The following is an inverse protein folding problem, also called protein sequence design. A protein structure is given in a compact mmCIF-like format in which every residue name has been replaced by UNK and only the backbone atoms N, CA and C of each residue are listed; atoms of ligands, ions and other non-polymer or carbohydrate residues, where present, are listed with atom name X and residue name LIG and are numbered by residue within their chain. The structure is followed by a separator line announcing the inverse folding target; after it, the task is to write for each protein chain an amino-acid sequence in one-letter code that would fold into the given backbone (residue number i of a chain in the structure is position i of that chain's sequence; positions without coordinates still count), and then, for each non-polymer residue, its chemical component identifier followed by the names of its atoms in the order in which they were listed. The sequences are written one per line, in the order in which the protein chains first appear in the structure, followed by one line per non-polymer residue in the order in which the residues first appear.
data_IF_319196678471
#
_entry.id   IF_319196678471
#
_cell.length_a   1.000
_cell.length_b   1.000
_cell.length_c   1.000
_cell.angle_alpha   90.00
_cell.angle_beta   90.00
_cell.angle_gamma   90.00
#
_symmetry.space_group_name_H-M   'P 1'
#
loop_
_entity.id
_entity.type
_entity.pdbx_description
1 polymer ?
#
# COMPACT_ATOMS: atom_id res chain seq x y z
N UNK A 1 20.42 -13.57 -16.41
CA UNK A 1 19.10 -13.32 -16.54
C UNK A 1 18.97 -12.22 -15.51
N UNK A 2 19.83 -11.17 -14.55
CA UNK A 2 19.46 -10.29 -14.25
C UNK A 2 19.01 -9.19 -15.39
N UNK A 3 19.51 -9.32 -16.12
CA UNK A 3 19.89 -8.40 -17.54
C UNK A 3 18.17 -8.18 -18.29
N UNK A 4 17.23 -9.89 -18.20
CA UNK A 4 16.20 -10.05 -18.73
C UNK A 4 15.03 -9.56 -18.22
N UNK A 5 15.09 -9.62 -16.81
CA UNK A 5 14.54 -8.89 -15.70
C UNK A 5 14.40 -7.67 -15.83
N UNK A 6 15.21 -7.07 -15.92
CA UNK A 6 15.13 -5.80 -15.75
C UNK A 6 14.62 -4.95 -17.31
N UNK A 7 15.08 -5.99 -18.42
CA UNK A 7 14.16 -5.70 -19.13
C UNK A 7 12.97 -5.96 -19.77
N UNK A 8 12.10 -6.76 -18.93
CA UNK A 8 10.94 -6.90 -18.33
C UNK A 8 10.16 -6.01 -18.05
N UNK A 9 10.92 -5.28 -16.70
CA UNK A 9 10.50 -4.34 -16.09
C UNK A 9 9.96 -2.63 -16.91
N UNK A 10 11.63 -2.45 -17.53
CA UNK A 10 11.49 -1.74 -18.01
C UNK A 10 9.85 -1.15 -19.52
N UNK A 11 9.97 -2.64 -20.19
CA UNK A 11 8.61 -2.61 -21.06
C UNK A 11 7.40 -2.41 -20.02
N UNK A 12 7.43 -3.34 -19.24
CA UNK A 12 6.22 -3.13 -18.62
C UNK A 12 5.33 -1.77 -18.11
N UNK A 13 6.69 -1.17 -17.58
CA UNK A 13 6.93 0.64 -17.38
C UNK A 13 6.20 1.42 -18.08
N UNK A 14 6.53 1.31 -19.20
CA UNK A 14 6.32 1.70 -21.00
C UNK A 14 4.71 1.26 -20.95
N UNK A 15 4.31 -0.03 -20.69
CA UNK A 15 3.37 -0.31 -21.18
C UNK A 15 1.96 0.22 -20.25
N UNK A 16 2.66 0.58 -18.59
CA UNK A 16 1.74 0.44 -17.67
C UNK A 16 1.69 2.55 -17.89
N UNK A 17 2.77 3.29 -18.12
CA UNK A 17 2.59 4.54 -18.53
C UNK A 17 1.95 4.60 -19.75
N UNK A 18 2.00 3.92 -20.92
CA UNK A 18 0.50 4.52 -21.87
C UNK A 18 -0.63 4.53 -21.25
N UNK A 19 -1.21 3.20 -20.87
CA UNK A 19 -2.50 2.73 -20.02
C UNK A 19 -2.53 4.31 -19.26
N UNK A 20 -1.32 4.99 -18.49
CA UNK A 20 -2.37 6.18 -17.47
C UNK A 20 -1.95 7.38 -18.49
N UNK A 21 -1.36 7.71 -19.50
CA UNK A 21 -2.01 8.44 -20.61
C UNK A 21 -2.75 8.67 -21.10
N UNK A 22 -3.73 7.21 -21.35
CA UNK A 22 -4.70 7.23 -21.81
C UNK A 22 -5.88 7.33 -20.98
N UNK A 23 -5.86 7.73 -19.65
CA UNK A 23 -6.76 7.48 -18.58
C UNK A 23 -7.24 6.58 -17.76
N UNK A 24 -6.86 5.61 -18.27
CA UNK A 24 -6.71 4.68 -16.97
C UNK A 24 -5.56 4.77 -15.43
N UNK A 25 -7.25 4.62 -14.61
CA UNK A 25 -6.60 4.99 -13.32
C UNK A 25 -5.76 3.87 -12.49
N UNK A 26 -4.73 3.97 -12.04
CA UNK A 26 -3.52 3.49 -11.57
C UNK A 26 -3.78 3.16 -9.80
N UNK A 27 -3.42 1.87 -9.32
CA UNK A 27 -3.64 1.90 -7.60
C UNK A 27 -2.20 1.32 -7.22
N UNK A 28 -1.99 1.64 -6.06
CA UNK A 28 -0.80 1.45 -5.34
C UNK A 28 -1.56 0.07 -4.53
N UNK A 29 -0.84 -0.94 -4.27
CA UNK A 29 -0.79 -2.03 -3.20
C UNK A 29 0.79 -2.78 -3.15
N UNK A 30 0.28 -2.69 -2.27
CA UNK A 30 2.00 -3.58 -1.36
C UNK A 30 1.96 -4.95 -1.72
N UNK A 31 1.11 -5.83 -2.42
CA UNK A 31 1.46 -7.39 -2.32
C UNK A 31 1.70 -7.56 -0.99
N UNK A 32 1.41 -7.17 0.26
CA UNK A 32 1.53 -7.94 1.29
C UNK A 32 1.05 -8.75 1.70
N UNK A 33 1.71 -10.43 2.30
CA UNK A 33 1.25 -11.31 3.27
C UNK A 33 2.23 -12.52 2.28
N UNK A 34 3.09 -12.19 1.50
CA UNK A 34 4.05 -12.99 1.41
C UNK A 34 5.20 -12.62 1.79
N UNK A 35 5.93 -13.52 1.79
CA UNK A 35 7.49 -13.54 2.67
C UNK A 35 8.62 -12.55 2.36
N UNK A 36 8.26 -12.14 1.23
CA UNK A 36 9.34 -10.62 0.49
C UNK A 36 8.46 -9.24 0.98
N UNK A 37 7.12 -9.21 1.18
CA UNK A 37 6.56 -8.33 1.23
C UNK A 37 6.07 -7.92 2.51
N UNK A 38 6.84 -6.95 3.42
CA UNK A 38 6.44 -6.69 4.64
C UNK A 38 5.38 -5.71 4.56
N UNK A 39 4.23 -5.88 5.54
CA UNK A 39 3.43 -4.72 5.30
C UNK A 39 4.63 -3.49 5.60
N UNK A 40 2.99 -2.33 4.93
CA UNK A 40 3.82 -0.48 5.45
C UNK A 40 5.20 -0.61 4.49
N UNK A 41 6.19 -1.23 4.20
CA UNK A 41 7.56 -0.92 3.66
C UNK A 41 7.36 -0.88 1.91
N UNK A 42 6.32 -1.93 1.55
CA UNK A 42 6.21 -2.08 -0.10
C UNK A 42 4.61 -0.64 -0.54
N UNK A 43 4.08 -0.26 0.48
CA UNK A 43 3.25 0.94 -0.39
C UNK A 43 4.17 2.26 -0.19
N UNK A 44 4.81 2.53 0.74
CA UNK A 44 5.70 3.71 0.10
C UNK A 44 7.25 3.12 -0.93
N UNK A 45 7.49 2.34 -0.87
CA UNK A 45 8.28 2.24 -1.81
C UNK A 45 7.49 1.43 -3.62
N UNK A 46 6.82 1.48 -3.61
CA UNK A 46 5.29 1.54 -4.93
C UNK A 46 5.43 2.90 -5.31
N UNK A 47 5.16 3.91 -4.78
CA UNK A 47 4.99 5.13 -4.87
C UNK A 47 6.48 5.56 -5.24
N UNK A 48 7.29 5.42 -4.77
CA UNK A 48 8.81 5.97 -5.44
C UNK A 48 9.24 4.70 -6.91
N UNK A 49 8.56 3.64 -6.98
CA UNK A 49 9.26 2.91 -7.79
C UNK A 49 7.88 3.63 -9.43
N UNK A 50 6.73 4.30 -9.10
CA UNK A 50 5.83 4.59 -9.89
C UNK A 50 6.36 6.27 -10.65
N UNK A 51 6.91 7.20 -9.45
CA UNK A 51 8.12 8.35 -9.85
C UNK A 51 9.38 7.87 -10.49
N UNK A 52 9.86 6.97 -10.17
CA UNK A 52 11.40 6.22 -10.94
C UNK A 52 11.05 5.54 -12.37
N UNK A 53 9.88 4.88 -12.14
CA UNK A 53 10.27 4.10 -13.24
C UNK A 53 8.69 4.20 -14.49
N UNK A 54 7.86 4.79 -14.18
CA UNK A 54 6.46 5.42 -14.73
C UNK A 54 6.37 7.16 -14.88
N UNK A 55 7.55 7.98 -14.52
CA UNK A 55 7.66 9.18 -14.47
C UNK A 55 6.64 9.69 -14.21
N UNK A 56 5.73 9.25 -12.98
CA UNK A 56 4.77 9.99 -12.46
C UNK A 56 5.57 11.04 -11.74
N UNK A 57 4.30 12.16 -11.19
CA UNK A 57 4.90 13.74 -10.77
C UNK A 57 4.37 12.52 -9.21
N UNK A 58 5.54 13.21 -7.90
CA UNK A 58 5.18 12.54 -6.65
C UNK A 58 3.75 12.67 -6.90
N UNK A 59 2.52 13.66 -6.70
CA UNK A 59 1.66 14.34 -6.20
C UNK A 59 0.33 13.17 -7.65
N UNK A 60 1.01 12.58 -8.51
CA UNK A 60 0.20 11.74 -9.36
C UNK A 60 0.49 10.27 -8.63
N UNK A 61 1.68 9.92 -8.09
CA UNK A 61 1.88 8.63 -7.28
C UNK A 61 0.86 8.54 -5.64
N UNK A 62 0.93 9.84 -5.10
CA UNK A 62 -0.24 9.72 -4.10
C UNK A 62 -1.44 9.59 -4.74
N UNK A 63 -2.27 10.00 -5.85
CA UNK A 63 -3.73 10.10 -6.39
C UNK A 63 -3.53 8.56 -6.30
N UNK A 64 -2.78 7.56 -6.85
CA UNK A 64 -2.70 6.38 -6.90
C UNK A 64 -3.11 5.42 -5.44
N UNK A 65 -2.61 5.75 -4.53
CA UNK A 65 -2.90 5.53 -3.02
C UNK A 65 -3.94 5.97 -2.32
N UNK A 66 -4.32 6.77 -2.70
CA UNK A 66 -5.18 7.87 -2.29
C UNK A 66 -6.83 8.01 -2.83
N UNK A 67 -7.02 9.14 -3.52
CA UNK A 67 -8.15 9.74 -4.52
C UNK A 67 -8.64 7.93 -5.47
N UNK A 68 -7.41 7.34 -5.77
CA UNK A 68 -7.86 6.25 -6.88
C UNK A 68 -8.27 4.97 -6.00
N UNK A 69 -7.35 4.63 -4.57
CA UNK A 69 -8.21 4.03 -3.80
C UNK A 69 -9.26 4.04 -3.34
N UNK A 70 -9.81 5.09 -2.59
CA UNK A 70 -11.14 5.53 -2.28
C UNK A 70 -12.24 5.35 -4.12
N UNK A 71 -11.47 5.71 -4.90
CA UNK A 71 -12.62 5.42 -6.19
C UNK A 71 -12.49 3.93 -6.27
N UNK A 72 -11.62 3.11 -6.08
CA UNK A 72 -11.49 1.41 -6.27
C UNK A 72 -12.62 0.56 -5.48
N UNK A 73 -12.82 1.46 -4.27
CA UNK A 73 -13.85 1.23 -3.08
C UNK A 73 -15.05 1.59 -3.14
N UNK A 74 -15.50 2.28 -4.29
CA UNK A 74 -16.23 3.27 -4.07
C UNK A 74 -17.07 3.95 -3.06
N UNK A 75 -15.83 4.73 -2.33
CA UNK A 75 -16.09 5.72 -1.30
C UNK A 75 -15.38 7.05 -1.86
N UNK A 76 -15.01 7.35 -2.91
CA UNK A 76 -14.73 8.61 -3.01
C UNK A 76 -15.50 9.74 -3.11
N UNK A 77 -16.60 9.66 -2.40
CA UNK A 77 -17.48 10.55 -1.70
C UNK A 77 -16.99 10.81 -0.31
N UNK A 78 -16.68 9.59 0.15
CA UNK A 78 -16.38 9.89 1.69
C UNK A 78 -14.87 10.06 1.98
N UNK A 79 -14.09 9.40 1.40
CA UNK A 79 -12.10 9.38 1.70
C UNK A 79 -11.54 9.42 0.66
N UNK A 80 -10.15 9.34 0.76
CA UNK A 80 -8.98 9.50 -0.10
C UNK A 80 -8.75 11.13 -0.69
N UNK A 81 -9.20 12.30 0.30
CA UNK A 81 -8.96 13.02 -0.55
C UNK A 81 -9.53 14.65 0.58
N UNK A 82 -8.39 15.26 1.01
CA UNK A 82 -8.86 16.28 1.57
C UNK A 82 -9.85 17.30 1.23
N UNK A 83 -10.97 16.36 2.16
CA UNK A 83 -12.70 17.96 1.19
C UNK A 83 -13.26 18.07 2.66
N UNK A 84 -14.03 18.90 2.56
CA UNK A 84 -15.31 18.80 3.44
C UNK A 84 -16.02 17.74 3.88
N UNK A 85 -16.25 17.24 4.86
CA UNK A 85 -17.71 16.22 5.03
C UNK A 85 -17.09 15.13 4.48
N UNK A 86 -15.43 14.99 4.01
CA UNK A 86 -15.12 13.54 4.14
C UNK A 86 -14.53 12.81 5.66
N UNK A 87 -14.06 11.69 5.51
CA UNK A 87 -13.36 11.02 6.44
C UNK A 87 -12.37 11.73 6.69
N UNK A 88 -11.69 12.21 8.01
CA UNK A 88 -10.40 12.95 9.11
C UNK A 88 -9.78 11.25 8.60
N UNK A 89 -9.10 10.70 7.70
CA UNK A 89 -7.90 10.04 7.16
C UNK A 89 -7.04 10.56 6.95
N UNK A 90 -6.29 10.85 8.01
CA UNK A 90 -4.70 11.64 7.47
C UNK A 90 -3.55 11.25 8.13
N UNK A 91 -2.60 11.62 7.27
CA UNK A 91 -0.96 11.08 7.71
C UNK A 91 -0.59 13.04 7.30
N UNK A 92 0.34 13.07 8.81
CA UNK A 92 1.13 14.30 8.73
C UNK A 92 2.44 14.39 8.74
N UNK A 93 3.53 14.70 8.01
CA UNK A 93 5.23 14.41 7.63
C UNK A 93 5.81 15.54 7.68
N UNK A 94 6.65 15.62 8.23
CA UNK A 94 7.85 16.56 8.62
C UNK A 94 8.75 16.68 7.61
N UNK A 95 8.21 16.67 6.38
CA UNK A 95 8.84 17.04 4.63
C UNK A 95 7.82 17.08 3.61
N UNK A 96 8.48 17.82 2.61
CA UNK A 96 7.13 17.82 1.80
C UNK A 96 7.33 16.94 0.62
N UNK A 97 6.46 15.76 0.69
CA UNK A 97 6.41 14.69 -0.17
C UNK A 97 6.36 15.24 -1.80
N UNK A 98 6.26 15.82 -2.27
CA UNK A 98 6.05 16.70 -3.74
C UNK A 98 7.74 17.14 -4.18
N UNK A 99 8.80 17.09 -3.12
CA UNK A 99 9.98 16.86 -3.40
C UNK A 99 10.61 15.57 -3.60
N UNK A 100 10.34 14.80 -2.20
CA UNK A 100 11.03 13.78 -2.35
C UNK A 100 9.82 12.29 -2.10
N UNK A 101 9.34 11.96 -2.72
CA UNK A 101 8.12 10.95 -2.46
C UNK A 101 8.91 9.87 -1.27
N UNK A 102 10.12 9.97 -1.18
CA UNK A 102 10.11 8.88 -0.07
C UNK A 102 10.74 8.93 1.52
N UNK A 103 10.00 10.19 1.49
CA UNK A 103 9.53 10.96 3.17
C UNK A 103 8.55 9.89 3.64
N UNK A 104 7.61 9.29 2.75
CA UNK A 104 5.78 8.60 2.88
C UNK A 104 6.41 7.14 3.57
N UNK A 105 8.02 7.16 3.18
CA UNK A 105 8.19 5.96 3.30
C UNK A 105 9.26 5.20 4.63
N UNK A 106 9.81 6.85 5.36
CA UNK A 106 10.35 6.88 6.47
C UNK A 106 9.59 6.97 7.60
N UNK A 107 9.47 6.31 8.33
CA UNK A 107 8.22 5.69 9.56
C UNK A 107 8.77 7.45 10.60
N UNK A 108 10.33 7.82 11.10
CA UNK A 108 10.57 8.82 11.26
C UNK A 108 10.01 10.37 10.87
N UNK A 109 9.57 10.62 9.98
CA UNK A 109 8.83 11.42 9.01
C UNK A 109 7.56 11.32 9.27
N UNK A 110 6.83 10.39 9.71
CA UNK A 110 5.41 10.64 9.84
C UNK A 110 5.57 10.57 11.59
N UNK A 111 4.81 12.25 11.38
CA UNK A 111 4.73 12.73 12.96
C UNK A 111 3.15 12.89 13.57
N UNK A 112 1.98 12.10 12.77
CA UNK A 112 0.78 12.27 12.91
C UNK A 112 0.36 11.01 12.23
N UNK A 113 -0.82 10.23 12.88
CA UNK A 113 -2.16 9.68 12.13
C UNK A 113 -2.86 9.64 12.31
N UNK A 114 -4.30 9.81 11.56
CA UNK A 114 -5.31 10.44 12.10
C UNK A 114 -6.30 9.37 11.09
N UNK A 115 -7.28 9.24 11.81
CA UNK A 115 -7.96 7.58 11.12
C UNK A 115 -9.42 8.18 11.81
N UNK A 116 -10.15 7.91 11.26
CA UNK A 116 -11.88 8.51 11.19
C UNK A 116 -11.99 10.14 12.35
N UNK A 117 -11.19 10.76 12.23
CA UNK A 117 -10.82 12.05 13.18
C UNK A 117 -9.83 11.87 14.83
N UNK A 118 -9.25 10.77 14.77
CA UNK A 118 -9.12 10.26 15.97
C UNK A 118 -7.46 10.29 15.72
N UNK A 119 -6.56 10.92 16.67
CA UNK A 119 -5.21 11.01 16.45
C UNK A 119 -4.72 9.66 17.16
N UNK A 120 -3.92 8.50 16.68
CA UNK A 120 -3.18 7.17 16.62
C UNK A 120 -2.09 7.72 17.66
N UNK A 121 -1.68 6.60 18.35
CA UNK A 121 -0.40 7.26 19.48
C UNK A 121 0.51 6.01 18.64
N UNK A 122 1.12 6.84 18.06
CA UNK A 122 2.70 5.47 17.47
C UNK A 122 3.14 5.32 18.22
N UNK A 123 3.41 5.61 19.04
CA UNK A 123 4.20 4.41 20.08
C UNK A 123 3.75 3.45 20.70
N UNK A 124 2.68 3.19 20.54
CA UNK A 124 1.63 2.01 21.10
C UNK A 124 2.38 0.80 20.07
N UNK A 125 2.39 -0.45 20.71
CA UNK A 125 3.13 -1.50 20.20
C UNK A 125 1.97 -2.25 19.23
N UNK A 126 2.30 -2.96 17.81
CA UNK A 126 1.13 -3.65 17.29
C UNK A 126 0.62 -4.10 18.88
N UNK A 127 -1.01 -4.52 17.75
CA UNK A 127 -1.49 -5.31 18.71
C UNK A 127 -1.06 -6.99 19.04
N UNK A 128 -0.84 -7.54 20.11
CA UNK A 128 -0.51 -8.76 20.54
C UNK A 128 -1.13 -9.46 19.27
N UNK A 129 -0.51 -9.87 18.25
CA UNK A 129 -1.77 -11.00 17.67
C UNK A 129 -1.65 -12.64 17.92
N UNK A 130 -2.79 -12.80 19.29
CA UNK A 130 -3.26 -13.77 19.29
C UNK A 130 -3.20 -15.25 18.55
N UNK A 131 -3.23 -16.05 18.61
CA UNK A 131 -3.24 -16.97 17.41
C UNK A 131 -5.18 -17.08 17.21
N UNK A 132 -5.34 -16.67 16.24
CA UNK A 132 -7.25 -16.55 15.97
C UNK A 132 -7.34 -18.14 16.43
N UNK A 133 -8.54 -18.10 17.10
CA UNK A 133 -9.28 -19.46 17.74
C UNK A 133 -9.61 -20.15 16.36
N UNK A 134 -8.96 -20.61 15.22
CA UNK A 134 -10.04 -21.43 14.43
C UNK A 134 -8.93 -21.32 13.05
N UNK A 135 -8.18 -22.33 12.55
CA UNK A 135 -8.03 -22.53 11.40
C UNK A 135 -7.14 -21.57 9.99
N UNK A 136 -5.84 -21.59 9.58
CA UNK A 136 -5.27 -21.81 8.66
C UNK A 136 -5.47 -23.08 8.19
N UNK A 137 -6.32 -23.33 7.04
CA UNK A 137 -6.54 -24.97 6.30
C UNK A 137 -5.64 -23.84 5.40
N UNK A 138 -4.48 -24.13 4.36
CA UNK A 138 -4.18 -24.04 3.13
C UNK A 138 -5.65 -24.37 2.28
N UNK A 139 -5.69 -23.55 1.35
CA UNK A 139 -6.55 -22.96 0.16
C UNK A 139 -7.10 -24.52 -0.56
N UNK A 140 -5.38 -25.52 -0.21
CA UNK A 140 -5.35 -26.79 -1.35
C UNK A 140 -4.97 -28.28 -0.55
N UNK A 141 -6.16 -28.10 1.03
CA UNK A 141 -5.87 -29.25 1.83
C UNK A 141 -7.76 -30.24 1.61
N UNK A 142 -7.54 -31.18 0.79
CA UNK A 142 -8.73 -31.42 0.42
C UNK A 142 -8.99 -32.39 1.72
N UNK A 143 -8.97 -31.94 3.18
CA UNK A 143 -9.51 -32.39 4.18
C UNK A 143 -8.81 -31.15 5.48
N UNK A 144 -10.13 -31.03 6.03
CA UNK A 144 -9.49 -30.39 8.15
C UNK A 144 -8.35 -30.90 8.03
N UNK A 145 -7.53 -30.11 8.24
CA UNK A 145 -5.86 -30.19 9.31
C UNK A 145 -6.79 -30.23 10.51
N UNK A 146 -6.22 -31.14 11.51
CA UNK A 146 -6.84 -31.36 12.92
C UNK A 146 -5.73 -31.32 13.51
N UNK A 147 -5.82 -30.74 15.06
CA UNK A 147 -4.88 -30.99 16.00
C UNK A 147 -4.46 -32.39 16.12
N UNK A 148 -5.22 -33.49 16.53
CA UNK A 148 -4.68 -35.23 16.16
C UNK A 148 -4.11 -35.22 14.87
N UNK A 149 -4.28 -34.61 13.33
CA UNK A 149 -3.34 -35.10 12.62
C UNK A 149 -2.54 -34.08 12.01
N UNK A 150 -2.16 -33.14 12.97
CA UNK A 150 -0.70 -32.57 12.68
C UNK A 150 0.23 -32.70 13.40
N UNK A 151 -0.02 -33.79 14.54
CA UNK A 151 0.67 -34.26 15.75
C UNK A 151 1.04 -35.78 16.14
N UNK A 152 0.38 -36.52 14.95
CA UNK A 152 0.68 -38.18 14.97
C UNK A 152 2.40 -37.82 14.10
#
# INVERSE_FOLDING_TARGET
MEDIFRGEIEQTAKMIRKAYDNGVRILSGSESGFALTPYGHWHGRELEIFVNSLDLTPVEAITTATKNGAWAMQMEDQLGTIEKDKLADIIIVDSDPTEDIRVLNDKNKISTVIIDGKVLNLSDLWPIHESLAGWKVGNWAGEILTWDKAYK
#
